data_IF_182556174016
#
_entry.id   IF_182556174016
#
_cell.length_a   1.000
_cell.length_b   1.000
_cell.length_c   1.000
_cell.angle_alpha   90.00
_cell.angle_beta   90.00
_cell.angle_gamma   90.00
#
_symmetry.space_group_name_H-M   'P 1'
#
loop_
_entity.id
_entity.type
_entity.pdbx_description
1 polymer ?
#
# COMPACT_ATOMS: atom_id res chain seq x y z
N UNK A 1 7.33 -18.53 -9.94
CA UNK A 1 5.66 -18.23 -10.12
C UNK A 1 5.50 -18.80 -11.65
N UNK A 2 4.51 -19.12 -11.69
CA UNK A 2 3.88 -19.65 -12.88
C UNK A 2 3.39 -18.64 -14.08
N UNK A 3 2.69 -18.80 -15.46
CA UNK A 3 2.00 -17.72 -15.80
C UNK A 3 0.90 -17.47 -15.54
N UNK A 4 -0.36 -18.05 -14.86
CA UNK A 4 -0.89 -17.65 -14.70
C UNK A 4 -1.17 -17.08 -12.77
N UNK A 5 0.03 -16.95 -11.92
CA UNK A 5 -0.17 -16.28 -10.88
C UNK A 5 0.55 -14.92 -10.99
N UNK A 6 1.60 -14.78 -12.60
CA UNK A 6 2.61 -13.56 -13.22
C UNK A 6 1.10 -12.45 -13.35
N UNK A 7 -0.14 -13.72 -14.14
CA UNK A 7 -1.02 -12.63 -14.55
C UNK A 7 -2.33 -12.31 -13.81
N UNK A 8 -2.27 -13.08 -12.73
CA UNK A 8 -3.56 -12.36 -11.29
C UNK A 8 -2.28 -11.88 -10.26
N UNK A 9 -1.07 -11.43 -10.01
CA UNK A 9 -0.31 -10.53 -9.48
C UNK A 9 -0.23 -8.91 -10.65
N UNK A 10 -0.93 -8.89 -11.97
CA UNK A 10 -0.66 -8.09 -12.42
C UNK A 10 -2.03 -7.63 -12.63
N UNK A 11 -2.64 -8.50 -12.28
CA UNK A 11 -4.42 -7.88 -11.78
C UNK A 11 -4.54 -7.13 -10.67
N UNK A 12 -3.79 -7.55 -9.49
CA UNK A 12 -3.63 -7.75 -8.04
C UNK A 12 -2.90 -5.95 -8.05
N UNK A 13 -1.55 -5.71 -8.73
CA UNK A 13 -1.12 -3.98 -8.95
C UNK A 13 -1.83 -3.13 -9.88
N UNK A 14 -3.20 -3.44 -10.71
CA UNK A 14 -3.83 -3.07 -11.65
C UNK A 14 -5.30 -2.05 -10.31
N UNK A 15 -5.72 -3.12 -9.70
CA UNK A 15 -6.89 -3.19 -8.88
C UNK A 15 -6.11 -1.93 -7.71
N UNK A 16 -4.96 -2.49 -7.25
CA UNK A 16 -4.39 -1.24 -6.23
C UNK A 16 -4.36 0.19 -6.68
N UNK A 17 -3.54 -0.28 -7.56
CA UNK A 17 -3.59 1.19 -8.54
C UNK A 17 -4.33 2.13 -8.71
N UNK A 18 -5.80 1.64 -9.17
CA UNK A 18 -7.06 2.25 -9.15
C UNK A 18 -7.60 2.49 -8.10
N UNK A 19 -7.25 1.70 -6.88
CA UNK A 19 -7.30 2.55 -5.44
C UNK A 19 -7.26 4.01 -4.84
N UNK A 20 -5.63 3.60 -5.49
CA UNK A 20 -4.92 4.79 -5.07
C UNK A 20 -5.21 6.23 -5.99
N UNK A 21 -5.55 5.94 -7.06
CA UNK A 21 -5.58 6.59 -8.00
C UNK A 21 -7.43 7.61 -7.83
N UNK A 22 -8.54 6.25 -7.55
CA UNK A 22 -9.63 6.89 -6.89
C UNK A 22 -9.77 7.74 -5.73
N UNK A 23 -8.76 6.77 -4.87
CA UNK A 23 -8.64 7.76 -3.35
C UNK A 23 -8.22 9.21 -3.91
N UNK A 24 -7.48 9.65 -4.77
CA UNK A 24 -6.97 11.05 -5.07
C UNK A 24 -8.23 11.90 -5.61
N UNK A 25 -8.90 11.14 -6.62
CA UNK A 25 -9.72 12.01 -7.22
C UNK A 25 -11.10 12.30 -6.23
N UNK A 26 -11.45 11.07 -5.44
CA UNK A 26 -12.43 11.45 -4.48
C UNK A 26 -11.61 12.38 -3.16
N UNK A 27 -10.65 12.77 -3.13
CA UNK A 27 -10.23 13.36 -1.98
C UNK A 27 -10.51 15.38 -2.59
N UNK A 28 -9.94 15.08 -4.02
CA UNK A 28 -10.10 16.42 -4.92
C UNK A 28 -11.42 16.65 -5.37
N UNK A 29 -12.33 15.59 -5.26
CA UNK A 29 -13.63 16.31 -5.45
C UNK A 29 -15.19 16.32 -4.36
N UNK A 30 -14.25 15.30 -3.20
CA UNK A 30 -14.96 15.41 -1.78
C UNK A 30 -15.00 16.99 -1.30
N UNK A 31 -16.57 17.92 -1.06
CA UNK A 31 -16.82 19.02 -0.93
C UNK A 31 -17.33 19.22 0.55
N UNK A 32 -17.27 18.14 1.19
CA UNK A 32 -17.52 17.80 2.83
C UNK A 32 -16.57 18.50 4.12
N UNK A 33 -16.85 18.26 5.37
CA UNK A 33 -15.77 19.02 6.07
C UNK A 33 -15.00 17.55 6.40
N UNK A 34 -15.08 16.42 6.71
CA UNK A 34 -14.17 15.73 7.10
C UNK A 34 -14.00 14.07 5.53
N UNK A 35 -13.36 14.03 5.05
CA UNK A 35 -12.69 13.02 4.07
C UNK A 35 -12.27 11.42 4.37
N UNK A 36 -11.64 11.71 5.82
CA UNK A 36 -11.25 10.38 6.21
C UNK A 36 -12.46 9.51 6.61
N UNK A 37 -13.37 9.41 7.77
CA UNK A 37 -14.02 9.50 8.38
C UNK A 37 -15.47 8.19 6.83
N UNK A 38 -15.56 9.23 5.78
CA UNK A 38 -16.47 8.66 4.64
C UNK A 38 -15.76 7.81 3.90
N UNK A 39 -14.64 8.00 4.04
CA UNK A 39 -13.61 6.99 3.20
C UNK A 39 -13.32 5.21 4.21
N UNK A 40 -13.47 5.98 5.02
CA UNK A 40 -12.93 4.64 5.67
C UNK A 40 -14.23 3.91 6.39
N UNK A 41 -15.59 4.48 6.79
CA UNK A 41 -16.58 4.04 6.69
C UNK A 41 -17.24 3.39 6.11
N UNK A 42 -17.32 4.31 4.62
CA UNK A 42 -17.78 3.52 3.49
C UNK A 42 -16.99 1.92 2.51
N UNK A 43 -16.05 2.58 2.32
CA UNK A 43 -14.61 1.72 2.21
C UNK A 43 -14.82 0.46 2.83
N UNK A 44 -14.81 0.73 4.25
CA UNK A 44 -14.40 -0.76 5.21
C UNK A 44 -16.08 -1.56 4.92
N UNK A 45 -16.94 -0.92 5.28
CA UNK A 45 -18.43 -1.86 5.17
C UNK A 45 -18.12 -2.33 3.67
N UNK A 46 -17.76 -1.92 2.27
CA UNK A 46 -18.02 -2.57 1.07
C UNK A 46 -16.38 -3.90 1.05
N UNK A 47 -15.31 -3.42 1.88
CA UNK A 47 -14.42 -4.55 1.68
C UNK A 47 -14.78 -5.73 2.79
N UNK A 48 -15.30 -5.59 3.81
CA UNK A 48 -15.74 -6.15 5.01
C UNK A 48 -17.04 -7.28 4.33
N UNK A 49 -17.96 -6.56 3.51
CA UNK A 49 -18.56 -7.49 3.35
C UNK A 49 -18.57 -8.28 1.83
N UNK A 50 -17.92 -7.41 1.18
CA UNK A 50 -16.61 -8.83 -0.49
C UNK A 50 -15.85 -10.01 0.25
N UNK A 51 -15.03 -9.34 1.38
CA UNK A 51 -14.45 -10.06 2.64
C UNK A 51 -15.06 -11.39 2.74
N UNK A 52 -15.94 -10.88 3.56
CA UNK A 52 -17.37 -12.45 4.04
C UNK A 52 -17.92 -12.93 2.91
N UNK A 53 -18.17 -12.70 1.49
CA UNK A 53 -18.48 -13.38 0.58
C UNK A 53 -17.28 -14.26 0.19
N UNK A 54 -15.95 -13.89 -0.10
CA UNK A 54 -14.81 -14.19 -0.46
C UNK A 54 -14.15 -15.92 0.55
N UNK A 55 -14.32 -15.45 1.96
CA UNK A 55 -14.55 -16.26 3.24
C UNK A 55 -15.89 -17.37 3.16
N UNK A 56 -16.56 -17.66 2.12
CA UNK A 56 -17.62 -18.57 2.13
C UNK A 56 -18.91 -17.90 3.23
N UNK A 57 -18.75 -16.77 3.23
CA UNK A 57 -19.93 -16.31 4.58
C UNK A 57 -19.77 -16.66 5.72
N UNK A 58 -18.14 -17.43 6.20
CA UNK A 58 -17.71 -17.93 7.11
C UNK A 58 -17.05 -17.40 8.23
N UNK A 59 -17.36 -17.00 9.32
CA UNK A 59 -16.03 -16.02 10.56
C UNK A 59 -15.88 -16.84 11.48
N UNK A 60 -14.74 -17.03 11.63
CA UNK A 60 -13.87 -17.69 12.51
C UNK A 60 -12.31 -17.41 12.87
N UNK A 61 -12.27 -16.44 13.70
CA UNK A 61 -11.04 -16.08 14.43
C UNK A 61 -10.75 -16.38 15.74
N UNK A 62 -9.43 -16.60 15.94
CA UNK A 62 -8.84 -16.93 17.39
C UNK A 62 -8.56 -15.61 17.75
N UNK A 63 -8.77 -14.98 19.10
CA UNK A 63 -9.05 -14.17 20.23
C UNK A 63 -7.76 -12.98 19.77
N UNK A 64 -6.62 -13.44 19.01
CA UNK A 64 -4.98 -13.02 19.00
C UNK A 64 -5.29 -12.22 17.24
N UNK A 65 -5.93 -13.15 16.53
CA UNK A 65 -6.10 -12.36 14.77
C UNK A 65 -6.93 -10.78 15.27
N UNK A 66 -8.48 -10.96 16.13
CA UNK A 66 -9.21 -10.01 16.96
C UNK A 66 -8.46 -9.03 17.12
N UNK A 67 -7.45 -8.93 18.27
CA UNK A 67 -6.30 -8.28 18.50
C UNK A 67 -5.56 -7.06 17.59
N UNK A 68 -4.95 -7.96 17.20
CA UNK A 68 -4.35 -7.96 15.69
C UNK A 68 -4.97 -6.94 14.73
N UNK A 69 -6.42 -7.18 14.22
CA UNK A 69 -7.19 -6.80 13.73
C UNK A 69 -7.32 -5.54 13.92
N UNK A 70 -7.51 -5.11 15.61
CA UNK A 70 -8.23 -4.00 16.27
C UNK A 70 -7.06 -3.11 15.89
N UNK A 71 -5.24 -3.63 16.39
CA UNK A 71 -4.33 -2.95 16.30
C UNK A 71 -3.97 -2.29 14.87
N UNK A 72 -4.42 -3.24 14.16
CA UNK A 72 -4.11 -3.14 12.51
C UNK A 72 -4.85 -1.53 11.77
N UNK A 73 -6.86 -1.77 12.43
CA UNK A 73 -7.27 -0.70 12.48
C UNK A 73 -6.94 0.91 12.50
N UNK A 74 -6.27 0.81 13.66
CA UNK A 74 -5.78 2.19 14.07
C UNK A 74 -4.32 2.49 13.04
N UNK A 75 -3.70 1.17 12.55
CA UNK A 75 -2.41 2.04 11.34
C UNK A 75 -3.53 2.35 10.41
N UNK A 76 -4.73 0.96 9.76
CA UNK A 76 -5.72 1.62 8.48
C UNK A 76 -6.40 3.36 8.64
N UNK A 77 -6.64 3.86 9.99
CA UNK A 77 -7.37 4.38 10.08
C UNK A 77 -6.52 5.72 10.11
N UNK A 78 -5.01 5.71 10.49
CA UNK A 78 -3.92 7.05 10.44
C UNK A 78 -3.84 7.17 8.48
N UNK A 79 -3.71 5.42 7.92
CA UNK A 79 -3.55 5.52 6.80
C UNK A 79 -3.79 6.24 5.65
N UNK A 80 -5.47 5.87 6.08
CA UNK A 80 -6.55 6.67 5.27
C UNK A 80 -6.23 8.11 5.48
N UNK A 81 -6.26 8.62 6.65
CA UNK A 81 -6.32 10.23 6.77
C UNK A 81 -4.55 10.92 6.48
N UNK A 82 -3.84 10.17 6.25
CA UNK A 82 -2.38 10.72 6.22
C UNK A 82 -2.58 10.61 4.57
N UNK A 83 -3.15 9.89 3.72
CA UNK A 83 -3.41 9.91 2.29
C UNK A 83 -4.13 10.54 1.68
N UNK A 84 -4.96 11.05 2.30
CA UNK A 84 -6.47 11.62 1.75
C UNK A 84 -5.28 13.64 2.15
N UNK A 85 -4.97 14.08 2.93
CA UNK A 85 -4.38 15.12 3.63
C UNK A 85 -3.27 14.96 2.49
N UNK A 86 -2.63 14.37 2.38
CA UNK A 86 -1.21 13.94 1.05
C UNK A 86 -1.41 14.62 -0.07
N UNK A 87 -2.77 13.45 -0.39
CA UNK A 87 -3.00 13.74 -1.93
C UNK A 87 -3.21 15.05 -2.21
N UNK A 88 -4.06 15.81 -1.00
CA UNK A 88 -4.37 17.16 -1.47
C UNK A 88 -3.14 18.21 -1.28
N UNK A 89 -2.09 17.81 -0.74
CA UNK A 89 -1.02 18.80 -0.43
C UNK A 89 0.05 18.67 -1.12
N UNK A 90 0.15 17.95 -1.78
CA UNK A 90 1.28 17.54 -2.86
C UNK A 90 1.25 16.36 -4.37
N UNK A 91 2.63 16.35 -4.88
CA UNK A 91 2.36 15.50 -5.71
C UNK A 91 2.12 14.10 -5.67
N UNK A 92 1.47 13.22 -6.17
CA UNK A 92 0.92 12.03 -6.05
C UNK A 92 1.66 11.08 -6.10
N UNK A 93 2.82 11.13 -7.06
CA UNK A 93 4.00 9.87 -7.16
C UNK A 93 4.45 10.06 -6.57
N UNK A 94 5.42 11.05 -5.08
CA UNK A 94 5.62 10.92 -4.41
C UNK A 94 5.12 10.75 -3.19
N UNK A 95 3.84 10.47 -2.72
CA UNK A 95 3.55 10.36 -1.84
C UNK A 95 3.11 8.68 -2.58
N UNK A 96 2.82 7.81 -3.35
CA UNK A 96 3.04 6.61 -3.33
C UNK A 96 3.73 6.08 -3.34
N UNK A 97 5.31 6.60 -3.48
CA UNK A 97 6.69 5.86 -3.36
C UNK A 97 6.40 6.28 -1.62
N UNK A 98 6.77 7.34 -0.92
CA UNK A 98 6.63 6.55 0.63
C UNK A 98 5.83 5.79 1.07
N UNK A 99 4.33 5.58 0.83
CA UNK A 99 3.09 4.21 0.96
C UNK A 99 3.43 3.27 0.70
N UNK A 100 4.37 3.24 -1.09
CA UNK A 100 5.05 1.61 -1.24
C UNK A 100 6.63 1.35 -0.44
N UNK A 101 6.86 2.17 0.29
CA UNK A 101 8.03 2.05 0.63
C UNK A 101 8.40 1.45 2.14
N UNK A 102 7.24 2.29 2.49
CA UNK A 102 6.64 1.36 4.24
C UNK A 102 6.69 -0.29 3.58
N UNK A 103 5.00 -0.15 3.34
CA UNK A 103 4.86 -1.34 2.96
C UNK A 103 5.85 -2.54 2.33
N UNK A 104 7.14 -1.89 2.22
CA UNK A 104 8.21 -3.19 1.94
C UNK A 104 9.13 -3.24 2.94
N UNK A 105 9.28 -2.32 3.52
CA UNK A 105 10.85 -2.23 4.38
C UNK A 105 10.18 -2.37 5.70
N UNK A 106 9.12 -2.10 6.34
CA UNK A 106 9.05 -1.98 7.57
C UNK A 106 8.65 -3.67 8.00
N UNK A 107 7.85 -4.63 7.21
CA UNK A 107 7.72 -5.70 7.60
C UNK A 107 8.91 -6.51 7.06
N UNK A 108 10.07 -6.30 6.27
CA UNK A 108 11.23 -6.39 5.99
C UNK A 108 12.15 -6.50 7.38
N UNK A 109 11.50 -5.42 8.04
CA UNK A 109 12.73 -5.30 9.30
C UNK A 109 12.28 -6.31 10.27
N UNK A 110 10.79 -6.07 10.81
CA UNK A 110 10.16 -6.84 11.25
C UNK A 110 10.77 -8.49 11.56
N UNK A 111 10.32 -9.28 10.40
CA UNK A 111 11.05 -10.18 10.04
C UNK A 111 12.45 -10.52 10.35
N UNK A 112 13.41 -9.44 9.95
CA UNK A 112 14.41 -9.68 10.42
C UNK A 112 15.13 -9.63 11.84
N UNK A 113 14.48 -8.53 12.70
CA UNK A 113 14.31 -8.37 13.65
C UNK A 113 13.67 -9.62 14.94
N UNK A 114 12.32 -9.51 14.50
CA UNK A 114 11.77 -10.15 15.39
C UNK A 114 11.59 -11.73 15.40
N UNK A 115 11.81 -12.08 14.04
CA UNK A 115 11.67 -13.46 13.52
C UNK A 115 13.08 -14.37 13.19
N UNK A 116 14.30 -13.11 13.29
CA UNK A 116 15.08 -14.18 12.78
C UNK A 116 15.51 -14.32 11.58
N UNK A 117 14.77 -14.18 10.64
CA UNK A 117 14.58 -14.39 9.00
C UNK A 117 14.98 -13.47 8.30
N UNK A 118 16.73 -14.20 8.35
CA UNK A 118 17.86 -13.10 7.58
C UNK A 118 17.98 -12.96 6.28
N UNK A 119 17.56 -12.18 6.14
CA UNK A 119 17.14 -11.70 4.45
C UNK A 119 19.35 -11.81 3.47
N UNK A 120 19.03 -12.49 2.78
CA UNK A 120 20.14 -12.61 2.21
C UNK A 120 20.97 -12.10 1.64
N UNK A 121 22.47 -11.77 1.83
CA UNK A 121 23.31 -10.12 1.25
C UNK A 121 22.44 -9.41 0.08
N UNK A 122 22.48 -10.30 -0.62
CA UNK A 122 22.15 -9.89 -2.42
C UNK A 122 20.58 -8.99 -1.95
N UNK A 123 19.84 -9.74 -2.07
CA UNK A 123 18.64 -9.09 -1.46
C UNK A 123 18.81 -7.41 -0.20
N UNK A 124 19.60 -7.40 0.74
CA UNK A 124 19.79 -5.97 1.24
C UNK A 124 20.56 -5.58 0.33
N UNK A 125 21.30 -5.60 -0.85
CA UNK A 125 21.86 -4.70 -1.86
C UNK A 125 20.64 -4.50 -2.60
N UNK A 126 19.92 -4.92 -2.88
CA UNK A 126 18.51 -4.64 -3.83
C UNK A 126 17.63 -4.00 -2.96
N UNK A 127 17.40 -4.38 -1.96
CA UNK A 127 16.50 -2.77 -0.69
C UNK A 127 17.22 -2.09 -0.41
N UNK A 128 18.40 -1.40 -0.49
CA UNK A 128 19.19 -0.34 -0.61
C UNK A 128 19.03 0.06 -2.23
N UNK A 129 18.99 -0.23 -3.31
CA UNK A 129 18.73 0.15 -4.64
C UNK A 129 17.21 0.77 -4.93
N UNK A 130 16.28 -0.24 -3.49
CA UNK A 130 14.87 0.33 -3.82
C UNK A 130 14.69 1.57 -3.23
N UNK A 131 15.62 1.83 -1.86
CA UNK A 131 15.64 2.89 -1.27
C UNK A 131 16.09 4.11 -1.84
N UNK A 132 17.22 4.07 -2.39
CA UNK A 132 17.98 5.02 -3.34
C UNK A 132 16.97 5.62 -4.29
N UNK A 133 16.17 4.29 -4.48
CA UNK A 133 15.25 4.95 -5.60
C UNK A 133 14.31 5.49 -5.83
N UNK A 134 13.60 5.30 -4.51
CA UNK A 134 12.73 6.38 -3.63
C UNK A 134 13.08 7.25 -3.25
N UNK A 135 14.41 7.88 -2.80
CA UNK A 135 14.89 8.68 -3.18
C UNK A 135 15.10 9.82 -4.23
N UNK A 136 15.58 9.18 -5.53
CA UNK A 136 15.46 9.59 -6.71
C UNK A 136 14.18 9.95 -7.44
N UNK A 137 13.39 9.56 -6.71
CA UNK A 137 11.80 9.57 -7.50
C UNK A 137 11.05 10.70 -6.27
N UNK A 138 11.62 11.27 -4.92
CA UNK A 138 11.26 12.56 -4.22
C UNK A 138 12.18 13.48 -4.93
N UNK A 139 13.27 13.62 -5.99
CA UNK A 139 13.94 14.70 -6.09
C UNK A 139 12.43 15.60 -7.12
N UNK A 140 12.98 16.64 -7.07
CA UNK A 140 11.78 18.00 -8.04
C UNK A 140 12.47 18.50 -8.88
N UNK A 141 11.68 18.98 -9.94
CA UNK A 141 11.95 19.39 -11.21
C UNK A 141 12.49 21.33 -10.21
N UNK A 142 13.16 21.96 -10.84
CA UNK A 142 13.44 23.13 -10.69
C UNK A 142 12.48 24.40 -10.94
N UNK A 143 11.39 24.18 -11.72
CA UNK A 143 10.80 24.68 -12.84
C UNK A 143 9.68 25.56 -11.55
N UNK A 144 10.61 27.08 -11.64
CA UNK A 144 9.18 28.19 -10.85
C UNK A 144 7.53 28.01 -10.88
N UNK A 145 7.14 27.67 -12.26
CA UNK A 145 5.89 27.57 -12.72
C UNK A 145 5.01 26.19 -12.39
N UNK A 146 5.00 25.40 -11.09
CA UNK A 146 4.70 24.55 -10.95
C UNK A 146 3.44 25.03 -10.12
N UNK A 147 1.69 24.63 -10.49
CA UNK A 147 0.83 24.66 -9.48
C UNK A 147 1.51 24.72 -7.84
N UNK A 148 0.47 25.33 -7.13
CA UNK A 148 0.26 25.37 -5.95
C UNK A 148 0.58 23.43 -5.36
N UNK A 149 -0.45 22.52 -6.17
CA UNK A 149 -0.35 21.63 -5.78
C UNK A 149 0.65 20.49 -5.76
N UNK A 150 1.54 20.64 -6.43
CA UNK A 150 2.86 20.49 -6.98
C UNK A 150 4.36 20.99 -5.92
N UNK A 151 4.57 21.90 -5.05
CA UNK A 151 5.17 21.95 -4.11
C UNK A 151 5.21 20.92 -2.65
N UNK A 152 6.54 20.38 -2.81
CA UNK A 152 6.63 19.54 -1.32
C UNK A 152 6.76 20.31 -0.05
N UNK A 153 5.71 20.38 0.72
CA UNK A 153 6.00 21.30 2.13
C UNK A 153 5.88 20.55 2.98
N UNK A 154 7.08 20.89 3.91
CA UNK A 154 6.99 20.03 5.73
C UNK A 154 5.54 19.42 5.63
N UNK A 155 4.55 19.80 5.37
CA UNK A 155 3.47 18.97 6.17
C UNK A 155 3.11 18.55 5.22
N UNK A 156 3.31 18.12 3.73
CA UNK A 156 3.13 16.84 3.05
C UNK A 156 4.29 16.06 3.45
N UNK A 157 5.18 16.51 3.83
CA UNK A 157 6.35 15.16 4.01
C UNK A 157 6.07 14.82 5.34
N UNK A 158 5.22 15.58 6.20
CA UNK A 158 5.06 14.65 7.08
C UNK A 158 3.83 14.01 7.53
N UNK A 159 3.06 14.13 6.69
CA UNK A 159 2.03 13.40 5.90
C UNK A 159 2.57 12.22 5.16
N UNK A 160 3.61 11.89 4.34
CA UNK A 160 3.96 11.12 3.52
C UNK A 160 4.74 10.04 4.37
N UNK A 161 5.58 10.54 5.37
CA UNK A 161 6.29 9.95 7.10
C UNK A 161 5.38 9.02 7.28
N UNK A 162 4.15 9.56 8.03
CA UNK A 162 2.74 8.89 8.29
C UNK A 162 2.78 7.91 8.14
N UNK A 163 2.23 8.42 6.31
CA UNK A 163 1.56 7.12 5.59
C UNK A 163 2.52 5.89 5.50
N UNK A 164 3.97 6.30 5.64
CA UNK A 164 5.30 5.62 5.22
C UNK A 164 5.01 4.51 6.77
N UNK A 165 5.04 4.77 7.81
CA UNK A 165 4.91 4.18 9.09
C UNK A 165 3.60 3.64 8.70
N UNK A 166 2.62 4.13 8.61
CA UNK A 166 0.93 3.38 8.75
C UNK A 166 0.79 1.86 7.62
N UNK A 167 1.23 2.30 6.16
CA UNK A 167 0.86 1.07 5.13
C UNK A 167 2.03 0.23 5.84
N UNK A 168 3.37 0.66 6.39
CA UNK A 168 4.26 -0.50 6.96
C UNK A 168 3.81 -1.38 8.34
N UNK A 169 3.10 -0.93 9.16
CA UNK A 169 2.56 -1.50 10.24
C UNK A 169 1.53 -2.24 9.90
N UNK A 170 0.41 -2.35 9.28
CA UNK A 170 -0.42 -2.65 8.48
C UNK A 170 0.02 -3.60 7.42
N UNK A 171 1.08 -3.53 6.44
CA UNK A 171 1.85 -4.80 6.02
C UNK A 171 2.21 -5.53 6.82
N UNK A 172 3.21 -5.36 7.62
CA UNK A 172 3.76 -6.19 8.80
C UNK A 172 2.54 -7.02 9.64
N UNK A 173 1.89 -6.77 10.07
CA UNK A 173 0.75 -7.28 10.88
C UNK A 173 0.32 -8.15 9.84
N UNK A 174 -0.38 -8.05 8.48
CA UNK A 174 -0.86 -9.07 7.58
C UNK A 174 0.65 -10.19 7.72
N UNK A 175 1.61 -9.68 7.18
CA UNK A 175 2.72 -10.87 7.18
C UNK A 175 2.69 -11.08 8.19
N UNK A 176 2.74 -11.33 9.55
CA UNK A 176 3.06 -11.77 10.58
C UNK A 176 1.58 -12.66 11.03
N UNK A 177 0.49 -12.45 10.67
CA UNK A 177 -0.52 -13.00 11.12
C UNK A 177 -0.45 -14.20 11.59
N UNK A 178 -0.21 -15.25 10.16
CA UNK A 178 -0.17 -16.62 10.34
C UNK A 178 0.99 -17.09 11.20
N UNK A 179 2.23 -16.36 11.03
CA UNK A 179 3.45 -16.89 12.30
C UNK A 179 2.99 -16.70 13.77
N UNK A 180 2.27 -15.61 13.81
CA UNK A 180 1.63 -15.27 15.56
C UNK A 180 0.76 -16.29 15.84
N UNK A 181 -0.18 -16.35 15.00
CA UNK A 181 -1.55 -17.31 15.30
C UNK A 181 -1.27 -19.19 14.69
N UNK A 182 -0.41 -19.42 14.29
CA UNK A 182 -0.30 -20.89 14.12
C UNK A 182 -1.05 -21.14 12.35
N UNK A 183 -2.07 -19.74 12.36
CA UNK A 183 -3.04 -20.72 11.05
C UNK A 183 -3.23 -19.25 10.75
N UNK A 184 -3.27 -19.35 8.79
CA UNK A 184 -3.71 -18.74 8.50
C UNK A 184 -5.50 -17.97 8.39
N UNK A 185 -5.45 -17.31 9.18
CA UNK A 185 -6.81 -16.47 9.59
C UNK A 185 -6.92 -14.68 8.86
N UNK A 186 -6.22 -14.71 7.54
CA UNK A 186 -6.02 -13.06 6.87
C UNK A 186 -7.39 -12.86 6.38
N UNK A 187 -8.47 -13.64 5.96
CA UNK A 187 -9.39 -12.92 5.80
C UNK A 187 -10.27 -12.39 6.98
N UNK A 188 -10.32 -13.04 8.03
CA UNK A 188 -10.67 -12.66 9.41
C UNK A 188 -9.80 -11.47 9.53
N UNK A 189 -8.67 -11.86 9.60
CA UNK A 189 -8.23 -10.02 10.29
C UNK A 189 -8.31 -8.96 9.02
N UNK A 190 -8.95 -9.20 7.96
CA UNK A 190 -9.00 -7.97 7.18
C UNK A 190 -10.47 -7.18 7.53
N UNK A 191 -11.48 -8.39 7.64
CA UNK A 191 -12.26 -7.80 8.48
C UNK A 191 -12.64 -7.68 9.53
N UNK A 192 -11.97 -7.93 10.65
CA UNK A 192 -11.50 -7.47 11.88
C UNK A 192 -10.83 -5.66 11.71
N UNK A 193 -9.97 -5.92 10.82
CA UNK A 193 -9.41 -4.75 10.90
C UNK A 193 -10.43 -3.72 9.87
N UNK A 194 -11.08 -4.13 8.96
CA UNK A 194 -11.61 -2.77 8.00
C UNK A 194 -13.14 -2.53 9.09
N UNK A 195 -13.92 -3.38 9.88
CA UNK A 195 -14.71 -3.31 10.82
C UNK A 195 -14.58 -2.73 11.89
N UNK A 196 -13.04 -2.27 12.26
CA UNK A 196 -12.68 -1.48 13.09
C UNK A 196 -12.69 -0.21 12.92
N UNK A 197 -11.80 -0.11 12.26
CA UNK A 197 -11.66 1.06 11.45
C UNK A 197 -12.41 1.85 11.17
N UNK A 198 -13.89 1.00 10.61
CA UNK A 198 -15.00 2.35 10.41
C UNK A 198 -15.65 2.28 11.61
N UNK A 199 -15.48 2.07 12.72
CA UNK A 199 -16.16 2.19 14.30
C UNK A 199 -15.15 2.90 14.71
N UNK A 200 -14.06 2.77 14.69
CA UNK A 200 -12.87 4.42 14.88
C UNK A 200 -13.35 5.52 14.46
N UNK A 201 -13.51 5.44 13.04
CA UNK A 201 -14.01 6.49 11.99
C UNK A 201 -15.65 7.11 12.32
N UNK A 202 -16.69 6.06 13.40
CA UNK A 202 -17.51 6.83 13.56
C UNK A 202 -17.30 7.30 15.08
N UNK A 203 -16.71 6.59 15.91
CA UNK A 203 -16.64 7.58 17.08
C UNK A 203 -15.88 8.96 16.84
N UNK A 204 -14.54 8.98 15.80
CA UNK A 204 -13.78 10.43 16.19
C UNK A 204 -14.88 11.13 15.47
N UNK A 205 -16.47 10.71 14.38
CA UNK A 205 -17.05 12.30 14.26
C UNK A 205 -18.11 12.30 15.22
N UNK A 206 -18.27 11.43 16.44
CA UNK A 206 -19.01 11.75 17.32
C UNK A 206 -18.19 12.84 18.35
N UNK A 207 -16.77 12.08 18.43
CA UNK A 207 -16.29 13.23 19.46
C UNK A 207 -16.04 14.12 19.19
N UNK A 208 -15.43 14.56 17.60
CA UNK A 208 -15.30 16.14 17.21
C UNK A 208 -16.82 17.10 16.97
N UNK A 209 -17.79 16.36 17.51
CA UNK A 209 -19.02 16.74 17.01
C UNK A 209 -19.82 17.20 15.76
N UNK A 210 -19.22 16.38 15.07
CA UNK A 210 -18.88 16.77 13.37
C UNK A 210 -20.76 16.64 13.06
N UNK A 211 -21.24 17.36 12.19
CA UNK A 211 -22.29 16.85 11.65
C UNK A 211 -22.67 16.31 10.43
N UNK A 212 -23.12 14.90 10.73
CA UNK A 212 -23.58 13.89 9.78
C UNK A 212 -23.54 14.27 9.12
N UNK A 213 -24.96 15.17 8.74
CA UNK A 213 -25.26 15.70 6.69
C UNK A 213 -24.15 16.95 6.22
N UNK A 214 -22.71 16.99 6.77
CA UNK A 214 -22.44 17.78 6.37
C UNK A 214 -21.22 17.09 6.02
N UNK A 215 -20.80 16.13 6.57
CA UNK A 215 -19.24 14.76 6.26
C UNK A 215 -20.01 14.08 5.20
N UNK A 216 -21.39 13.65 5.44
CA UNK A 216 -21.82 12.83 3.97
C UNK A 216 -22.36 13.44 2.97
N UNK A 217 -22.07 14.88 2.64
CA UNK A 217 -22.39 15.99 1.71
C UNK A 217 -21.25 15.56 0.81
N UNK A 218 -21.39 15.04 -0.39
CA UNK A 218 -20.77 14.85 -1.30
C UNK A 218 -21.30 15.07 -2.88
N UNK A 219 -20.66 15.42 -4.24
CA UNK A 219 -21.08 15.70 -5.27
C UNK A 219 -21.02 13.94 -5.81
N UNK A 220 -22.14 13.39 -6.99
CA UNK A 220 -22.03 12.44 -7.10
C UNK A 220 -20.88 11.97 -7.99
N UNK A 221 -20.02 12.77 -8.64
CA UNK A 221 -18.79 11.92 -8.84
C UNK A 221 -17.36 11.72 -8.01
N UNK A 222 -17.80 12.27 -6.97
CA UNK A 222 -16.98 12.22 -5.68
C UNK A 222 -17.76 10.95 -5.01
N UNK A 223 -19.00 10.20 -4.81
CA UNK A 223 -19.34 9.58 -4.55
C UNK A 223 -19.22 8.08 -5.35
N UNK A 224 -18.87 7.77 -6.94
CA UNK A 224 -18.65 6.93 -7.71
C UNK A 224 -17.00 7.03 -7.56
N UNK A 225 -16.36 7.96 -7.05
CA UNK A 225 -14.51 7.45 -7.30
C UNK A 225 -14.63 6.89 -5.88
N UNK A 226 -15.19 7.11 -4.67
CA UNK A 226 -15.67 6.42 -3.26
C UNK A 226 -15.50 5.26 -3.71
N UNK A 227 -17.04 4.46 -4.29
CA UNK A 227 -17.51 3.53 -4.68
C UNK A 227 -16.26 2.48 -5.69
N UNK A 228 -15.51 3.07 -6.93
CA UNK A 228 -14.76 2.72 -7.41
C UNK A 228 -13.35 2.14 -6.33
N UNK A 229 -13.29 3.04 -5.79
CA UNK A 229 -11.88 3.26 -4.67
C UNK A 229 -11.86 1.66 -3.83
N UNK A 230 -13.20 1.87 -3.11
CA UNK A 230 -13.90 0.58 -2.04
C UNK A 230 -13.85 -0.73 -2.97
N UNK A 231 -14.29 -0.75 -4.47
CA UNK A 231 -14.57 -1.99 -4.51
C UNK A 231 -12.73 -2.43 -4.87
N UNK A 232 -12.37 -1.82 -5.64
CA UNK A 232 -10.67 -1.75 -6.50
C UNK A 232 -9.66 -2.69 -5.00
N UNK A 233 -10.36 -1.60 -3.80
CA UNK A 233 -9.29 -1.90 -2.54
C UNK A 233 -10.16 -3.83 -1.91
N UNK A 234 -11.74 -3.60 -2.01
CA UNK A 234 -12.02 -5.05 -1.55
C UNK A 234 -11.47 -6.37 -2.81
N UNK A 235 -12.03 -6.28 -4.10
CA UNK A 235 -11.00 -7.32 -4.71
C UNK A 235 -9.22 -7.29 -4.99
N UNK A 236 -8.50 -6.24 -4.40
CA UNK A 236 -7.38 -5.97 -4.59
C UNK A 236 -6.93 -6.96 -3.37
N UNK A 237 -7.56 -7.05 -2.35
CA UNK A 237 -6.64 -7.48 -0.94
C UNK A 237 -7.39 -8.85 -0.34
N UNK A 238 -8.76 -9.53 -1.51
CA UNK A 238 -8.81 -10.63 -1.14
C UNK A 238 -8.23 -11.65 -2.71
N UNK A 239 -8.14 -10.71 -3.81
CA UNK A 239 -6.96 -11.27 -4.62
C UNK A 239 -5.68 -11.49 -3.79
N UNK A 240 -5.08 -10.68 -3.31
CA UNK A 240 -3.53 -10.40 -2.78
C UNK A 240 -3.51 -12.05 -1.92
N UNK A 241 -4.54 -12.22 -0.99
CA UNK A 241 -5.23 -12.96 0.04
C UNK A 241 -4.84 -14.69 -0.48
N UNK A 242 -5.49 -14.76 -1.52
CA UNK A 242 -5.53 -16.03 -2.38
C UNK A 242 -4.64 -15.95 -2.77
N UNK A 243 -3.78 -15.14 -3.39
CA UNK A 243 -2.35 -15.64 -3.64
C UNK A 243 -1.31 -15.77 -2.42
N UNK A 244 -1.46 -15.44 -1.49
CA UNK A 244 -0.73 -15.44 0.21
C UNK A 244 -1.19 -16.82 0.19
N UNK A 245 -1.83 -17.44 0.25
CA UNK A 245 -2.29 -19.23 0.57
C UNK A 245 -1.40 -19.95 -0.92
N UNK A 246 -1.45 -19.68 -2.00
CA UNK A 246 -0.38 -21.04 -2.64
C UNK A 246 0.92 -20.66 -2.66
N UNK A 247 1.65 -20.69 -1.10
CA UNK A 247 2.61 -20.87 -0.73
C UNK A 247 3.82 -19.98 -1.13
N UNK A 248 3.64 -19.15 -2.03
CA UNK A 248 4.43 -18.03 -2.21
C UNK A 248 5.07 -17.37 -1.30
N UNK A 249 6.80 -16.82 -0.88
CA UNK A 249 7.31 -16.11 0.10
C UNK A 249 6.35 -14.94 -0.02
N UNK A 250 6.02 -14.36 1.02
CA UNK A 250 5.23 -13.56 1.85
C UNK A 250 6.02 -11.98 1.39
N UNK A 251 7.35 -11.90 1.77
CA UNK A 251 7.79 -10.95 1.48
C UNK A 251 8.15 -10.38 0.28
N UNK A 252 8.22 -11.36 -0.97
CA UNK A 252 8.84 -11.48 -2.39
C UNK A 252 7.29 -10.87 -2.87
N UNK A 253 6.68 -11.46 -2.34
CA UNK A 253 5.02 -11.23 -3.09
C UNK A 253 4.90 -9.37 -2.37
N UNK A 254 5.05 -9.44 -1.48
CA UNK A 254 4.35 -8.19 -1.52
C UNK A 254 5.43 -6.84 -2.15
N UNK A 255 6.45 -7.44 -1.74
CA UNK A 255 7.59 -6.06 -2.50
C UNK A 255 7.46 -6.18 -4.21
N UNK A 256 7.18 -7.42 -4.90
CA UNK A 256 6.56 -6.66 -6.36
C UNK A 256 5.14 -6.62 -6.38
N UNK A 257 4.34 -6.68 -5.62
CA UNK A 257 3.14 -6.09 -5.62
C UNK A 257 3.36 -4.42 -5.48
N UNK A 258 3.81 -3.90 -4.18
CA UNK A 258 3.77 -2.53 -3.83
C UNK A 258 5.02 -1.97 -5.17
N UNK A 259 5.29 -2.66 -5.56
CA UNK A 259 6.63 -2.13 -6.31
C UNK A 259 5.69 -1.73 -7.82
N UNK A 260 5.12 -2.63 -8.01
CA UNK A 260 4.38 -3.00 -9.36
C UNK A 260 3.00 -1.62 -9.42
N UNK A 261 2.53 -1.78 -8.23
CA UNK A 261 1.81 -0.87 -7.95
C UNK A 261 1.78 0.76 -8.09
N UNK A 262 3.31 0.92 -7.46
CA UNK A 262 4.17 2.39 -7.59
C UNK A 262 4.34 2.65 -8.97
N UNK A 263 4.52 1.96 -10.03
CA UNK A 263 5.22 1.74 -11.20
C UNK A 263 3.71 2.34 -11.84
N UNK A 264 2.58 1.49 -12.17
CA UNK A 264 1.68 2.29 -12.57
C UNK A 264 0.63 3.45 -12.50
N UNK A 265 1.40 3.45 -10.98
CA UNK A 265 0.74 4.62 -9.97
C UNK A 265 1.53 5.52 -10.72
N UNK A 266 2.79 5.86 -10.73
CA UNK A 266 3.35 6.91 -11.85
C UNK A 266 3.03 7.24 -13.34
N UNK A 267 2.71 6.07 -13.66
CA UNK A 267 2.02 5.82 -15.08
C UNK A 267 0.80 6.81 -15.18
N UNK A 268 -0.37 7.03 -14.18
CA UNK A 268 -1.04 7.29 -14.15
C UNK A 268 -1.19 8.80 -13.29
N UNK A 269 -0.31 8.99 -12.68
CA UNK A 269 0.02 10.62 -12.13
C UNK A 269 0.52 11.54 -13.26
N UNK A 270 1.32 10.65 -14.50
CA UNK A 270 2.04 11.18 -15.66
C UNK A 270 0.37 11.70 -16.80
N UNK A 271 -0.52 10.43 -17.05
CA UNK A 271 -1.51 10.60 -17.86
C UNK A 271 -3.02 12.03 -16.75
N UNK A 272 -3.22 11.37 -15.91
CA UNK A 272 -4.16 11.68 -15.66
C UNK A 272 -4.00 13.16 -14.56
N UNK A 273 -2.87 13.15 -13.73
CA UNK A 273 -2.67 14.49 -13.45
C UNK A 273 -2.08 15.61 -13.60
N UNK A 274 -1.10 15.01 -15.19
CA UNK A 274 -0.44 15.63 -16.10
C UNK A 274 1.19 16.18 -15.50
N UNK A 275 1.67 15.80 -14.03
CA UNK A 275 2.86 15.55 -13.08
C UNK A 275 3.63 14.70 -14.05
N UNK A 276 4.72 16.10 -14.58
CA UNK A 276 5.89 16.14 -15.29
C UNK A 276 6.99 15.04 -14.63
N UNK A 277 7.55 14.02 -14.72
CA UNK A 277 8.79 13.24 -14.43
C UNK A 277 9.99 13.96 -14.61
N UNK A 278 10.90 14.00 -13.78
CA UNK A 278 12.08 14.77 -14.08
C UNK A 278 12.99 13.66 -14.64
N UNK A 279 14.05 13.60 -15.39
CA UNK A 279 15.23 12.89 -15.54
C UNK A 279 15.65 11.79 -14.25
N UNK A 280 15.53 12.08 -13.15
CA UNK A 280 15.69 12.19 -11.84
C UNK A 280 14.67 11.10 -11.37
N UNK A 281 13.50 11.45 -11.33
CA UNK A 281 12.38 10.48 -11.81
C UNK A 281 12.66 9.36 -12.35
N UNK A 282 12.82 9.48 -13.33
CA UNK A 282 12.79 8.27 -14.16
C UNK A 282 14.39 7.39 -14.56
N UNK A 283 15.22 8.08 -13.93
CA UNK A 283 16.56 7.08 -13.65
C UNK A 283 15.59 6.29 -12.16
N UNK A 284 14.98 6.95 -10.98
CA UNK A 284 14.62 6.10 -9.99
C UNK A 284 13.63 5.51 -10.63
N UNK A 285 13.06 5.47 -11.15
CA UNK A 285 12.14 4.11 -11.61
C UNK A 285 12.48 3.00 -12.23
N UNK A 286 13.32 3.62 -13.36
CA UNK A 286 14.28 2.51 -13.46
C UNK A 286 15.60 1.26 -12.02
N UNK A 287 15.96 2.45 -11.72
CA UNK A 287 16.54 1.78 -10.37
C UNK A 287 15.28 0.80 -9.54
N UNK A 288 14.56 1.26 -9.12
CA UNK A 288 12.90 0.80 -8.67
C UNK A 288 12.51 -0.93 -9.15
N UNK A 289 12.54 -0.80 -10.56
CA UNK A 289 12.54 -1.70 -11.55
C UNK A 289 13.57 -3.19 -11.46
N UNK A 290 14.75 -2.57 -10.85
CA UNK A 290 16.12 -3.43 -10.89
C UNK A 290 15.77 -4.21 -9.69
N UNK A 291 15.68 -3.00 -8.77
CA UNK A 291 15.43 -3.59 -7.29
C UNK A 291 14.84 -3.99 -6.70
N UNK A 292 13.59 -4.07 -7.49
CA UNK A 292 12.26 -5.25 -7.32
C UNK A 292 12.68 -6.58 -7.97
N UNK A 293 12.76 -6.31 -9.65
CA UNK A 293 13.82 -8.13 -10.28
C UNK A 293 14.50 -8.70 -9.02
N UNK A 294 15.50 -8.13 -8.71
CA UNK A 294 16.73 -8.34 -7.64
C UNK A 294 16.03 -8.77 -7.23
N UNK A 295 15.55 -8.34 -6.11
CA UNK A 295 14.90 -9.14 -4.83
C UNK A 295 14.43 -9.96 -4.92
N UNK A 296 13.19 -10.29 -6.17
CA UNK A 296 12.27 -11.70 -6.49
C UNK A 296 13.55 -12.40 -6.76
N UNK A 297 14.46 -12.53 -7.18
CA UNK A 297 15.42 -13.77 -8.12
C UNK A 297 16.07 -13.80 -7.24
N UNK A 298 16.98 -13.09 -6.18
CA UNK A 298 18.25 -13.27 -5.07
C UNK A 298 17.68 -13.25 -4.35
N UNK A 299 16.54 -13.89 -3.34
CA UNK A 299 15.89 -13.29 -2.02
C UNK A 299 16.50 -14.79 -1.23
N UNK A 300 16.58 -16.18 -2.19
CA UNK A 300 16.98 -17.37 -1.75
C UNK A 300 18.37 -17.26 -1.86
N UNK A 301 19.14 -16.63 -2.87
CA UNK A 301 20.46 -16.80 -3.18
C UNK A 301 21.38 -16.06 -2.40
N UNK A 302 22.51 -17.03 -2.28
CA UNK A 302 23.67 -16.13 -1.29
C UNK A 302 24.59 -15.73 -2.14
N UNK A 303 25.70 -14.47 -1.59
CA UNK A 303 27.15 -14.39 -2.51
C UNK A 303 27.48 -15.11 -3.21
N UNK A 304 27.66 -16.61 -2.13
CA UNK A 304 28.53 -17.19 -2.99
C UNK A 304 27.82 -18.54 -3.88
N UNK A 305 26.85 -18.81 -4.03
CA UNK A 305 25.86 -18.93 -5.67
C UNK A 305 25.92 -18.12 -6.45
N UNK A 306 25.95 -16.74 -6.06
CA UNK A 306 25.79 -15.31 -7.15
C UNK A 306 27.05 -15.28 -7.85
N UNK A 307 27.93 -15.31 -7.41
CA UNK A 307 29.66 -15.42 -7.73
C UNK A 307 29.91 -16.95 -8.43
N UNK A 308 29.11 -17.31 -8.20
CA UNK A 308 29.10 -19.02 -9.15
C UNK A 308 28.48 -19.16 -10.17
N UNK A 309 27.29 -18.34 -10.01
CA UNK A 309 26.28 -18.14 -11.32
C UNK A 309 26.97 -17.12 -12.18
N UNK A 310 28.02 -16.03 -12.00
CA UNK A 310 28.26 -14.96 -12.67
C UNK A 310 29.98 -15.57 -13.14
N UNK A 311 30.41 -16.39 -12.41
CA UNK A 311 31.39 -17.19 -13.04
C UNK A 311 30.95 -18.26 -14.32
N UNK A 312 29.86 -18.48 -13.87
CA UNK A 312 29.35 -19.62 -15.24
C UNK A 312 29.00 -19.19 -16.09
N UNK A 313 28.39 -18.04 -16.31
CA UNK A 313 28.13 -17.28 -17.62
C UNK A 313 29.45 -16.71 -18.37
N UNK A 314 30.36 -16.26 -17.99
CA UNK A 314 31.81 -15.83 -18.28
C UNK A 314 32.51 -16.89 -19.10
N UNK A 315 32.05 -17.97 -18.82
CA UNK A 315 33.21 -19.36 -19.18
C UNK A 315 32.03 -20.05 -20.60
#
# INVERSE_FOLDING_TARGET
>A
MGPAQIAFMALIIILYAFQNFFCKKFSLGYTGKDSTPVLTIIGGIIVVAVTFFFSGCSFSAKWLTVILGVINAVALYFYNDFLLKASVSGPYSVLIVFAVFGGISIPALVKWIGFNDKMTGPAMCFLVIIMVSVYLMSVKPSDENTSVTNKITLKFLLYSVGLFICNGSYAAILALQQELTGESEKEELIMVTFAAAAIISFISLIVKKSNLKSVFTMTKGAFVNLLIYALSAAFAINSLVIILLLEVNTGVLLAVQNAGVMLVSVVFSMIFFKERLTKMNAVGCFFMSIGLVGITVFEKVSFSQLSEMISGLIK
#
